data_IF_130369678609
#
_entry.id   IF_130369678609
#
_cell.length_a   1.000
_cell.length_b   1.000
_cell.length_c   1.000
_cell.angle_alpha   90.00
_cell.angle_beta   90.00
_cell.angle_gamma   90.00
#
_symmetry.space_group_name_H-M   'P 1'
#
loop_
_entity.id
_entity.type
_entity.pdbx_description
1 polymer ?
#
# COMPACT_ATOMS: atom_id res chain seq x y z
N UNK A 1 29.19 -6.69 -54.20
CA UNK A 1 29.80 -6.32 -52.65
C UNK A 1 29.08 -5.00 -51.99
N UNK A 2 29.29 -3.97 -52.15
CA UNK A 2 29.09 -2.79 -51.67
C UNK A 2 27.49 -3.15 -51.19
N UNK A 3 26.39 -3.28 -51.51
CA UNK A 3 25.44 -3.93 -51.13
C UNK A 3 25.42 -4.40 -50.13
N UNK A 4 26.32 -5.33 -49.83
CA UNK A 4 26.06 -6.33 -48.84
C UNK A 4 26.90 -5.53 -47.20
N UNK A 5 27.78 -4.55 -48.05
CA UNK A 5 28.60 -3.73 -47.00
C UNK A 5 27.75 -2.94 -46.57
N UNK A 6 26.67 -2.07 -47.09
CA UNK A 6 25.73 -1.13 -46.79
C UNK A 6 24.75 -1.56 -45.82
N UNK A 7 24.02 -2.99 -46.17
CA UNK A 7 23.24 -3.55 -45.04
C UNK A 7 23.75 -3.83 -44.06
N UNK A 8 25.23 -4.24 -44.20
CA UNK A 8 25.75 -4.82 -42.90
C UNK A 8 25.97 -3.25 -41.83
N UNK A 9 26.59 -2.04 -42.35
CA UNK A 9 26.83 -0.64 -41.50
C UNK A 9 25.55 -0.99 -41.32
N UNK A 10 24.34 -0.72 -41.80
CA UNK A 10 23.24 0.14 -41.70
C UNK A 10 22.66 -1.16 -40.13
N UNK A 11 22.35 -2.30 -40.97
CA UNK A 11 22.06 -2.98 -39.57
C UNK A 11 22.92 -3.06 -38.32
N UNK A 12 24.09 -2.45 -38.10
CA UNK A 12 25.03 -2.23 -37.02
C UNK A 12 24.50 -0.68 -36.61
N UNK A 13 24.30 -0.05 -37.42
CA UNK A 13 23.63 1.34 -36.84
C UNK A 13 22.39 0.88 -36.17
N UNK A 14 21.36 0.47 -37.17
CA UNK A 14 20.35 0.13 -36.45
C UNK A 14 19.89 -0.19 -35.29
N UNK A 15 21.00 -1.55 -35.24
CA UNK A 15 21.27 -2.41 -33.24
C UNK A 15 21.85 -1.37 -32.39
N UNK A 16 21.98 -0.69 -32.65
CA UNK A 16 22.73 0.30 -31.51
C UNK A 16 21.80 1.17 -31.53
N UNK A 17 21.40 1.60 -32.27
CA UNK A 17 20.07 3.10 -31.81
C UNK A 17 19.31 2.32 -31.56
N UNK A 18 18.91 0.70 -31.04
CA UNK A 18 17.79 -0.01 -30.76
C UNK A 18 17.87 0.15 -29.50
N UNK A 19 19.65 -0.40 -29.39
CA UNK A 19 19.96 -0.77 -27.82
C UNK A 19 20.29 0.87 -27.09
N UNK A 20 20.41 1.64 -28.01
CA UNK A 20 20.51 2.92 -26.97
C UNK A 20 18.84 3.39 -26.74
N UNK A 21 17.93 3.56 -27.10
CA UNK A 21 16.61 3.64 -27.01
C UNK A 21 16.12 2.66 -26.05
N UNK A 22 16.36 1.61 -25.90
CA UNK A 22 15.89 0.62 -25.06
C UNK A 22 16.30 0.96 -23.47
N UNK A 23 18.15 1.49 -23.50
CA UNK A 23 18.73 2.21 -22.20
C UNK A 23 17.80 3.01 -21.53
N UNK A 24 17.62 4.12 -22.71
CA UNK A 24 17.08 5.60 -22.17
C UNK A 24 15.62 4.89 -21.69
N UNK A 25 14.84 4.13 -22.08
CA UNK A 25 13.14 3.29 -21.05
C UNK A 25 13.68 2.51 -19.87
N UNK A 26 15.03 2.05 -20.09
CA UNK A 26 15.20 1.24 -18.47
C UNK A 26 15.34 2.15 -17.50
N UNK A 27 16.22 3.01 -17.50
CA UNK A 27 16.43 4.25 -16.87
C UNK A 27 15.05 4.98 -16.17
N UNK A 28 14.35 5.50 -17.21
CA UNK A 28 12.96 6.24 -17.08
C UNK A 28 12.19 5.00 -16.12
N UNK A 29 12.19 3.98 -16.45
CA UNK A 29 11.41 2.89 -15.85
C UNK A 29 12.37 3.04 -14.02
N UNK A 30 13.39 2.49 -14.12
CA UNK A 30 14.08 2.67 -12.88
C UNK A 30 13.62 3.86 -11.70
N UNK A 31 14.06 5.15 -12.24
CA UNK A 31 13.55 6.78 -12.03
C UNK A 31 12.39 6.58 -11.34
N UNK A 32 10.96 6.18 -12.00
CA UNK A 32 9.80 5.61 -11.55
C UNK A 32 10.10 4.55 -10.84
N UNK A 33 10.41 3.52 -10.74
CA UNK A 33 10.65 2.30 -9.30
C UNK A 33 11.11 3.24 -8.17
N UNK A 34 12.32 4.14 -8.16
CA UNK A 34 12.69 4.91 -7.47
C UNK A 34 11.42 5.58 -6.24
N UNK A 35 11.28 6.37 -7.22
CA UNK A 35 10.19 7.24 -6.55
C UNK A 35 8.99 6.72 -5.95
N UNK A 36 8.24 5.58 -6.65
CA UNK A 36 7.80 4.85 -6.40
C UNK A 36 7.75 3.96 -4.91
N UNK A 37 8.94 3.46 -4.60
CA UNK A 37 9.38 2.81 -3.76
C UNK A 37 9.33 4.13 -2.10
N UNK A 38 10.54 5.21 -2.65
CA UNK A 38 10.28 6.01 -1.54
C UNK A 38 8.62 6.22 -0.88
N UNK A 39 8.37 6.61 -1.76
CA UNK A 39 6.44 7.00 -1.70
C UNK A 39 5.89 6.22 -0.72
N UNK A 40 6.05 4.72 -0.87
CA UNK A 40 6.03 3.40 -0.41
C UNK A 40 6.42 3.19 1.22
N UNK A 41 7.57 3.74 0.93
CA UNK A 41 8.56 3.75 2.58
C UNK A 41 7.63 5.13 3.65
N UNK A 42 7.63 6.03 2.97
CA UNK A 42 7.12 7.23 3.49
C UNK A 42 5.60 7.02 4.25
N UNK A 43 4.68 6.32 3.44
CA UNK A 43 3.50 5.88 3.40
C UNK A 43 3.88 5.03 5.10
N UNK A 44 4.41 3.65 4.51
CA UNK A 44 4.58 2.67 5.77
C UNK A 44 5.36 3.54 6.91
N UNK A 45 5.74 4.50 7.04
CA UNK A 45 6.38 5.16 8.22
C UNK A 45 5.23 6.22 8.99
N UNK A 46 4.12 6.81 8.12
CA UNK A 46 3.05 7.13 8.72
C UNK A 46 1.84 6.28 9.45
N UNK A 47 2.06 5.11 8.63
CA UNK A 47 1.33 4.13 9.24
C UNK A 47 1.78 3.86 10.34
N UNK A 48 2.99 3.45 10.76
CA UNK A 48 3.81 2.95 12.04
C UNK A 48 3.43 4.13 12.62
N UNK A 49 3.86 5.27 12.30
CA UNK A 49 3.54 6.42 13.54
C UNK A 49 1.90 6.54 13.83
N UNK A 50 1.13 6.47 13.15
CA UNK A 50 -0.52 6.40 13.38
C UNK A 50 -0.85 5.12 14.23
N UNK A 51 -0.61 4.17 13.87
CA UNK A 51 -0.59 3.19 14.87
C UNK A 51 0.17 3.07 16.30
N UNK A 52 1.42 3.85 16.70
CA UNK A 52 1.86 3.88 17.52
C UNK A 52 1.21 5.09 18.26
N UNK A 53 0.56 6.00 17.76
CA UNK A 53 -0.57 6.95 18.32
C UNK A 53 -1.92 6.67 18.91
N UNK A 54 -1.90 5.50 17.70
CA UNK A 54 -3.61 4.88 18.26
C UNK A 54 -3.53 3.96 19.64
N UNK A 55 -1.91 2.97 19.83
CA UNK A 55 -1.83 2.66 20.62
C UNK A 55 -1.47 3.22 22.23
N UNK A 56 -0.83 4.53 21.69
CA UNK A 56 -0.84 5.22 22.97
C UNK A 56 -1.82 6.01 23.46
N UNK A 57 -2.67 6.33 22.42
CA UNK A 57 -4.30 6.78 23.11
C UNK A 57 -5.22 5.86 23.93
N UNK A 58 -5.20 4.37 23.19
CA UNK A 58 -5.94 3.08 23.74
C UNK A 58 -5.14 2.41 25.06
N UNK A 59 -3.74 2.83 25.27
CA UNK A 59 -3.10 2.14 26.01
C UNK A 59 -3.70 1.78 26.70
N UNK A 60 -3.71 0.87 27.77
CA UNK A 60 -4.40 0.19 28.91
C UNK A 60 -4.06 0.92 29.71
N UNK A 61 -2.87 1.29 29.77
CA UNK A 61 -1.89 2.62 30.87
C UNK A 61 -3.08 3.54 31.39
N UNK A 62 -3.47 3.89 30.31
CA UNK A 62 -4.73 5.21 30.20
C UNK A 62 -5.54 4.70 30.22
N UNK A 63 -6.38 3.75 30.28
CA UNK A 63 -7.43 3.36 30.47
C UNK A 63 -7.66 2.42 32.02
N UNK A 64 -6.32 1.72 32.45
CA UNK A 64 -6.63 1.40 33.89
C UNK A 64 -6.67 2.74 35.10
N UNK A 65 -5.57 3.40 34.50
CA UNK A 65 -5.78 4.56 35.44
C UNK A 65 -6.69 4.85 36.20
N UNK A 66 -7.82 5.93 34.94
CA UNK A 66 -9.24 6.12 35.25
C UNK A 66 -10.67 5.03 35.84
N UNK A 67 -9.76 3.50 35.59
CA UNK A 67 -10.89 2.23 36.16
C UNK A 67 -10.05 1.62 37.26
N UNK A 68 -8.81 1.90 37.72
CA UNK A 68 -8.51 1.58 39.06
C UNK A 68 -8.73 2.77 39.77
N UNK A 69 -8.88 4.22 39.59
CA UNK A 69 -9.56 5.61 40.26
C UNK A 69 -11.04 5.50 40.65
N UNK A 70 -11.81 4.40 39.83
CA UNK A 70 -13.02 4.24 39.98
C UNK A 70 -13.85 5.34 39.36
N UNK A 71 -13.43 6.03 38.25
CA UNK A 71 -14.01 7.02 37.58
C UNK A 71 -14.96 6.71 35.99
N UNK A 72 -14.48 5.11 35.81
CA UNK A 72 -15.40 4.73 34.46
C UNK A 72 -16.55 4.66 34.94
N UNK A 73 -17.47 4.77 34.42
CA UNK A 73 -18.69 4.64 34.47
C UNK A 73 -19.11 3.76 33.54
N UNK A 74 -18.60 2.35 33.84
CA UNK A 74 -18.57 0.93 32.63
C UNK A 74 -20.27 0.75 32.45
N UNK A 75 -20.63 1.70 31.63
CA UNK A 75 -22.15 1.51 31.01
C UNK A 75 -21.86 0.58 30.50
N UNK A 76 -22.94 -0.57 31.26
CA UNK A 76 -22.68 -2.20 30.89
C UNK A 76 -24.24 -2.00 29.38
N UNK A 77 -23.42 -2.68 28.39
CA UNK A 77 -23.97 -2.05 26.75
C UNK A 77 -25.84 -2.99 27.38
N UNK A 78 -26.54 -2.28 27.73
CA UNK A 78 -27.84 -3.25 28.15
C UNK A 78 -28.67 -3.24 26.75
N UNK A 79 -28.35 -4.36 26.33
CA UNK A 79 -29.66 -5.23 25.25
C UNK A 79 -30.07 -3.88 24.46
N UNK A 80 -29.71 -3.49 23.52
CA UNK A 80 -30.86 -3.11 22.69
C UNK A 80 -30.49 -3.82 20.93
N UNK A 81 -31.67 -4.37 21.51
CA UNK A 81 -32.50 -5.41 20.04
C UNK A 81 -32.78 -4.06 19.29
N UNK A 82 -32.79 -3.86 18.43
CA UNK A 82 -33.48 -3.09 17.42
C UNK A 82 -32.94 -3.26 15.79
N UNK A 83 -33.47 -4.47 15.15
CA UNK A 83 -33.91 -5.16 14.15
C UNK A 83 -33.49 -3.72 12.66
N UNK A 84 -32.70 -3.62 12.38
CA UNK A 84 -32.96 -2.98 10.88
C UNK A 84 -31.33 -2.45 10.91
N UNK A 85 -30.40 -3.77 10.11
CA UNK A 85 -29.37 -2.80 9.39
C UNK A 85 -29.24 -3.06 8.22
N UNK A 86 -29.91 -1.71 7.41
CA UNK A 86 -29.06 -1.62 5.99
C UNK A 86 -28.25 -2.09 6.02
N UNK A 87 -27.71 -3.30 4.90
CA UNK A 87 -26.45 -3.81 4.17
C UNK A 87 -25.41 -2.35 3.78
N UNK A 88 -24.82 -2.24 4.19
CA UNK A 88 -23.86 -1.44 4.14
C UNK A 88 -22.76 -2.14 3.24
N UNK A 89 -21.52 -1.36 2.17
CA UNK A 89 -20.71 -2.31 1.45
C UNK A 89 -19.77 -2.92 1.78
N UNK A 90 -19.56 -2.52 3.40
CA UNK A 90 -18.14 -2.99 3.67
C UNK A 90 -18.08 -4.20 4.11
N UNK A 91 -19.01 -5.34 4.41
CA UNK A 91 -18.93 -6.47 5.06
C UNK A 91 -18.76 -7.88 3.59
N UNK A 92 -18.84 -7.18 2.49
CA UNK A 92 -18.45 -8.22 1.31
C UNK A 92 -17.42 -9.02 1.15
N UNK A 93 -16.57 -8.50 1.85
CA UNK A 93 -15.23 -9.12 1.75
C UNK A 93 -15.07 -10.33 2.63
N UNK A 94 -15.56 -10.90 3.57
CA UNK A 94 -15.61 -12.01 4.71
C UNK A 94 -16.53 -13.06 3.65
N UNK A 95 -17.35 -12.80 3.11
CA UNK A 95 -17.91 -13.53 2.23
C UNK A 95 -17.34 -14.33 1.04
N UNK A 96 -16.31 -14.60 0.80
CA UNK A 96 -15.91 -15.08 -0.48
C UNK A 96 -14.14 -15.67 0.00
N UNK A 97 -14.28 -16.76 1.34
CA UNK A 97 -13.39 -17.25 1.87
C UNK A 97 -13.86 -18.36 2.09
N UNK A 98 -14.12 -19.42 1.61
CA UNK A 98 -14.64 -20.79 2.54
C UNK A 98 -16.13 -21.11 1.67
N UNK A 99 -16.36 -22.04 0.53
CA UNK A 99 -15.74 -23.02 0.67
C UNK A 99 -16.22 -23.76 -0.69
N UNK A 100 -15.48 -25.09 -1.82
CA UNK A 100 -16.19 -25.31 -2.46
C UNK A 100 -16.89 -26.32 -1.45
#
# INVERSE_FOLDING_TARGET
MCIRFQAAVLLAALTAITGSAIEGSILDQRRALSRQHYRLEVLRERVAHSRLRAERLGSPGRLMRPLEEGRLDVRSPSARTDDSFPTGPLLRWRAFRGDP
#
